data_IF_374337146812
#
_entry.id   IF_374337146812
#
_cell.length_a   1.000
_cell.length_b   1.000
_cell.length_c   1.000
_cell.angle_alpha   90.00
_cell.angle_beta   90.00
_cell.angle_gamma   90.00
#
_symmetry.space_group_name_H-M   'P 1'
#
loop_
_entity.id
_entity.type
_entity.pdbx_description
1 polymer ?
#
# COMPACT_ATOMS: atom_id res chain seq x y z
N UNK A 1 -5.39 1.28 51.97
CA UNK A 1 -5.39 2.43 51.57
C UNK A 1 -4.64 3.69 51.95
N UNK A 2 -4.12 4.54 51.42
CA UNK A 2 -4.28 4.65 49.62
C UNK A 2 -2.13 4.57 49.09
N UNK A 3 -2.80 3.79 48.07
CA UNK A 3 -2.17 4.00 46.52
C UNK A 3 -1.77 5.79 46.23
N UNK A 4 -0.09 5.98 46.10
CA UNK A 4 0.67 6.69 46.05
C UNK A 4 0.18 6.83 44.54
N UNK A 5 -1.07 7.67 44.11
CA UNK A 5 -2.05 8.17 42.68
C UNK A 5 -0.83 9.27 43.10
N UNK A 6 -0.27 9.34 41.30
CA UNK A 6 -0.20 10.59 40.84
C UNK A 6 0.41 11.94 41.47
N UNK A 7 1.88 12.10 40.99
CA UNK A 7 2.55 13.08 41.33
C UNK A 7 3.92 13.73 40.54
N UNK A 8 4.11 12.72 39.26
CA UNK A 8 4.61 13.57 38.10
C UNK A 8 4.09 13.33 36.38
N UNK A 9 2.69 13.69 36.67
CA UNK A 9 1.83 14.03 35.81
C UNK A 9 1.85 15.53 35.27
N UNK A 10 3.02 16.66 35.99
CA UNK A 10 2.76 17.89 36.02
C UNK A 10 3.90 18.42 35.45
N UNK A 11 4.47 17.85 34.25
CA UNK A 11 5.62 18.41 33.09
C UNK A 11 5.40 17.88 32.00
N UNK A 12 4.69 17.19 31.82
CA UNK A 12 4.61 16.13 30.26
C UNK A 12 3.14 16.32 29.63
N UNK A 13 2.87 17.56 29.90
CA UNK A 13 1.77 18.13 28.80
C UNK A 13 1.91 19.81 28.48
N UNK A 14 2.76 20.64 28.64
CA UNK A 14 2.69 22.14 27.91
C UNK A 14 3.16 22.41 26.35
N UNK A 15 3.40 21.34 26.06
CA UNK A 15 4.13 21.46 24.98
C UNK A 15 3.37 20.58 23.58
N UNK A 16 2.18 20.28 24.01
CA UNK A 16 1.34 19.65 22.99
C UNK A 16 -0.59 19.94 22.99
N UNK A 17 -0.48 20.89 23.95
CA UNK A 17 -2.01 21.13 24.33
C UNK A 17 -2.44 22.52 24.32
N UNK A 18 -1.55 23.29 23.49
CA UNK A 18 -1.98 24.67 23.58
C UNK A 18 -1.83 25.63 22.25
N UNK A 19 -2.36 25.15 20.95
CA UNK A 19 -2.23 26.12 20.27
C UNK A 19 -2.07 27.65 20.09
N UNK A 20 -2.59 27.77 21.34
CA UNK A 20 -2.26 29.59 21.91
C UNK A 20 -0.92 29.68 22.73
N UNK A 21 -0.18 28.93 22.57
CA UNK A 21 1.19 29.67 23.32
C UNK A 21 1.79 30.33 22.36
N UNK A 22 1.41 31.75 22.63
CA UNK A 22 2.50 32.70 21.76
C UNK A 22 4.05 32.31 22.02
N UNK A 23 4.83 31.52 21.25
CA UNK A 23 6.26 31.69 21.47
C UNK A 23 6.51 33.17 21.85
N UNK A 24 6.09 33.73 23.07
CA UNK A 24 7.20 34.50 23.07
C UNK A 24 8.72 34.56 23.01
N UNK A 25 9.51 34.83 22.15
CA UNK A 25 10.72 34.50 21.87
C UNK A 25 11.95 34.73 23.06
N UNK A 26 11.90 34.17 24.16
CA UNK A 26 12.45 34.28 25.24
C UNK A 26 12.19 32.81 26.14
N UNK A 27 11.63 31.64 25.32
CA UNK A 27 11.55 30.56 25.58
C UNK A 27 13.11 30.21 25.60
N UNK A 28 14.02 30.19 26.56
CA UNK A 28 15.40 30.19 26.77
C UNK A 28 16.15 28.82 26.07
N UNK A 29 17.26 29.34 25.74
CA UNK A 29 17.79 27.93 24.84
C UNK A 29 18.19 26.72 25.96
N UNK A 30 18.28 27.16 27.29
CA UNK A 30 18.68 26.45 27.88
C UNK A 30 17.74 25.31 28.29
N UNK A 31 16.30 25.70 28.43
CA UNK A 31 15.29 24.74 28.43
C UNK A 31 15.41 23.42 27.21
N UNK A 32 15.74 24.44 25.95
CA UNK A 32 15.13 23.43 25.02
C UNK A 32 16.86 22.36 25.14
N UNK A 33 17.90 22.76 25.94
CA UNK A 33 18.74 22.13 25.78
C UNK A 33 18.47 20.84 27.06
N UNK A 34 18.22 21.35 27.70
CA UNK A 34 17.41 20.60 29.01
C UNK A 34 16.83 19.45 28.74
N UNK A 35 15.49 19.87 28.12
CA UNK A 35 14.80 18.85 27.13
C UNK A 35 15.47 17.65 25.97
N UNK A 36 16.48 18.73 25.70
CA UNK A 36 17.02 17.41 24.45
C UNK A 36 18.01 16.31 25.01
N UNK A 37 18.33 17.18 25.81
CA UNK A 37 19.33 16.13 27.43
C UNK A 37 18.52 14.92 27.81
N UNK A 38 17.52 15.38 28.49
CA UNK A 38 16.26 14.17 28.42
C UNK A 38 15.86 13.10 27.50
N UNK A 39 15.59 13.48 26.91
CA UNK A 39 15.41 12.47 25.10
C UNK A 39 16.50 11.50 25.09
N UNK A 40 17.90 12.81 24.84
CA UNK A 40 19.26 11.89 24.94
C UNK A 40 18.96 10.67 25.35
N UNK A 41 19.29 10.90 26.79
CA UNK A 41 19.67 10.20 27.90
C UNK A 41 18.43 8.70 27.40
N UNK A 42 17.22 8.82 27.78
CA UNK A 42 16.25 7.99 27.75
C UNK A 42 16.10 7.25 26.23
N UNK A 43 16.60 7.71 24.96
CA UNK A 43 16.97 7.20 23.87
C UNK A 43 18.04 5.81 24.13
N UNK A 44 19.17 6.32 24.80
CA UNK A 44 20.08 5.71 25.22
C UNK A 44 19.66 4.49 26.17
N UNK A 45 18.92 4.66 27.17
CA UNK A 45 18.67 3.71 28.22
C UNK A 45 17.70 2.48 27.09
N UNK A 46 17.06 2.99 26.28
CA UNK A 46 16.10 2.20 25.46
C UNK A 46 17.20 1.22 24.77
N UNK A 47 18.19 2.06 24.20
CA UNK A 47 19.30 1.31 23.38
C UNK A 47 20.07 -0.14 24.28
N UNK A 48 20.54 0.64 25.46
CA UNK A 48 21.19 -0.07 26.23
C UNK A 48 20.68 -1.23 26.61
N UNK A 49 19.64 -1.49 26.65
CA UNK A 49 18.63 -2.98 27.34
C UNK A 49 18.16 -3.45 25.65
N UNK A 50 18.75 -3.25 24.13
CA UNK A 50 18.04 -3.86 23.52
C UNK A 50 19.03 -4.45 22.62
N UNK A 51 18.52 -5.72 21.77
CA UNK A 51 19.50 -6.60 21.06
C UNK A 51 20.58 -5.33 20.33
N UNK A 52 21.65 -6.31 20.26
CA UNK A 52 22.63 -5.56 18.99
C UNK A 52 22.15 -5.42 17.69
N UNK A 53 21.38 -6.56 16.98
CA UNK A 53 20.96 -6.57 16.28
C UNK A 53 19.65 -5.54 15.21
N UNK A 54 19.10 -4.91 16.82
CA UNK A 54 18.04 -4.40 16.45
C UNK A 54 18.79 -2.75 16.54
N UNK A 55 19.40 -2.49 17.72
CA UNK A 55 20.37 -1.30 17.86
C UNK A 55 21.23 -0.83 16.79
N UNK A 56 21.84 -1.70 16.02
CA UNK A 56 22.39 -1.06 14.67
C UNK A 56 22.12 -0.79 13.77
N UNK A 57 20.47 -1.36 13.22
CA UNK A 57 19.78 -0.37 11.91
C UNK A 57 19.27 0.80 12.41
N UNK A 58 19.07 0.74 13.85
CA UNK A 58 18.30 2.40 14.52
C UNK A 58 19.64 3.22 14.43
N UNK A 59 20.60 3.25 14.69
CA UNK A 59 21.90 3.83 14.64
C UNK A 59 21.96 4.32 13.08
N UNK A 60 22.36 3.66 12.18
CA UNK A 60 22.58 3.86 10.94
C UNK A 60 21.35 4.58 10.83
N UNK A 61 19.70 4.16 10.59
CA UNK A 61 18.74 5.01 10.74
C UNK A 61 18.17 7.09 11.11
N UNK A 62 18.82 7.16 12.21
CA UNK A 62 19.45 7.70 13.03
C UNK A 62 20.70 9.10 12.07
N UNK A 63 21.29 8.48 11.90
CA UNK A 63 22.04 8.67 11.34
C UNK A 63 22.23 9.30 9.93
N UNK A 64 21.38 8.64 9.15
CA UNK A 64 20.22 8.69 8.03
C UNK A 64 19.87 10.42 7.87
N UNK A 65 18.72 10.54 9.11
CA UNK A 65 17.80 11.28 9.54
C UNK A 65 19.00 12.83 9.90
N UNK A 66 19.87 12.83 10.69
CA UNK A 66 20.68 13.90 10.84
C UNK A 66 21.22 14.30 9.77
N UNK A 67 21.69 13.82 8.51
CA UNK A 67 22.25 13.96 7.48
C UNK A 67 21.15 14.76 6.12
N UNK A 68 19.91 13.81 5.95
CA UNK A 68 19.11 14.14 5.46
C UNK A 68 17.60 14.03 5.61
N UNK A 69 17.38 13.98 7.41
CA UNK A 69 16.20 14.46 7.22
C UNK A 69 15.87 16.35 7.49
N UNK A 70 15.02 16.93 7.86
CA UNK A 70 13.92 18.14 7.85
C UNK A 70 15.12 18.90 7.93
N UNK A 71 15.87 18.67 9.15
CA UNK A 71 16.55 19.34 9.53
C UNK A 71 18.18 19.55 9.44
N UNK A 72 18.53 18.42 8.51
CA UNK A 72 20.24 17.73 7.88
C UNK A 72 20.42 18.41 7.42
N UNK A 73 21.42 18.58 7.08
CA UNK A 73 22.52 20.11 6.09
C UNK A 73 22.19 19.18 4.22
N UNK A 74 22.06 17.74 4.52
CA UNK A 74 21.81 17.24 2.45
C UNK A 74 20.49 17.06 2.49
N UNK A 75 19.66 17.97 3.47
CA UNK A 75 18.35 17.55 3.24
C UNK A 75 17.17 17.53 1.64
N UNK A 76 17.76 18.33 0.85
CA UNK A 76 17.30 18.42 -0.52
C UNK A 76 17.95 17.22 -1.51
N UNK A 77 19.40 17.00 -0.48
CA UNK A 77 19.97 15.91 -1.86
C UNK A 77 19.41 14.77 -1.95
N UNK A 78 19.49 13.81 -3.19
CA UNK A 78 19.58 12.63 -3.67
C UNK A 78 21.06 11.96 -3.11
N UNK A 79 20.89 11.32 -2.17
CA UNK A 79 22.03 10.27 -1.60
C UNK A 79 21.74 8.65 -2.33
N UNK A 80 20.88 8.39 -2.99
CA UNK A 80 20.71 7.10 -3.80
C UNK A 80 20.51 7.73 -5.20
N UNK A 81 21.07 6.61 -6.23
CA UNK A 81 21.00 6.69 -7.47
C UNK A 81 19.80 6.59 -7.89
N UNK A 82 18.68 5.74 -7.16
CA UNK A 82 17.36 5.34 -6.92
C UNK A 82 16.20 6.52 -6.95
N UNK A 83 16.65 7.41 -6.19
CA UNK A 83 15.88 8.71 -5.81
C UNK A 83 15.66 9.74 -7.28
N UNK A 84 17.01 9.37 -8.37
CA UNK A 84 16.45 10.34 -9.34
C UNK A 84 15.78 9.28 -10.20
N UNK A 85 15.39 8.10 -10.54
CA UNK A 85 14.99 7.42 -11.46
C UNK A 85 13.06 7.67 -11.40
N UNK A 86 12.75 7.49 -12.46
CA UNK A 86 10.82 7.40 -12.49
C UNK A 86 10.02 6.05 -12.43
N UNK A 87 9.77 5.83 -11.73
CA UNK A 87 9.12 4.18 -11.87
C UNK A 87 7.87 4.26 -11.82
N UNK A 88 7.11 2.91 -13.27
CA UNK A 88 6.06 3.20 -13.21
C UNK A 88 5.39 2.49 -12.51
N UNK A 89 3.99 3.27 -12.42
CA UNK A 89 2.72 2.12 -11.02
C UNK A 89 2.60 0.50 -11.61
N UNK A 90 2.82 0.21 -10.21
CA UNK A 90 2.72 -1.67 -10.09
C UNK A 90 4.14 -1.90 -10.27
N UNK A 91 5.52 -0.96 -10.49
CA UNK A 91 6.61 -1.19 -10.08
C UNK A 91 7.15 -1.83 -8.93
N UNK A 92 7.41 -3.07 -8.58
CA UNK A 92 7.98 -3.94 -7.77
C UNK A 92 9.73 -3.07 -7.34
N UNK A 93 9.75 -2.48 -5.96
CA UNK A 93 10.83 -1.92 -5.28
C UNK A 93 11.05 -2.65 -3.79
N UNK A 94 12.75 -2.46 -3.40
CA UNK A 94 12.88 -2.79 -2.32
C UNK A 94 12.85 -1.02 -1.50
N UNK A 95 12.09 -1.12 -0.13
CA UNK A 95 12.31 0.69 0.40
C UNK A 95 12.65 0.39 1.52
N UNK A 96 13.20 0.96 1.86
CA UNK A 96 13.83 1.08 3.94
C UNK A 96 12.38 1.76 4.60
N UNK A 97 11.44 1.25 5.09
CA UNK A 97 10.65 2.07 5.82
C UNK A 97 11.39 2.62 7.13
N UNK A 98 12.54 2.29 7.40
CA UNK A 98 13.08 2.95 8.74
C UNK A 98 12.64 2.40 10.26
N UNK A 99 13.29 2.48 10.97
CA UNK A 99 13.08 2.21 12.48
C UNK A 99 12.38 2.88 13.62
N UNK A 100 11.78 4.74 13.10
CA UNK A 100 11.62 5.18 13.86
C UNK A 100 9.56 5.55 13.49
N UNK A 101 9.03 3.90 13.48
CA UNK A 101 7.62 4.23 12.88
C UNK A 101 7.12 3.62 14.31
N UNK A 102 5.63 4.07 14.18
CA UNK A 102 4.98 4.14 15.51
C UNK A 102 3.34 3.06 15.66
N UNK A 103 4.18 1.91 16.32
CA UNK A 103 2.86 0.82 16.66
C UNK A 103 3.10 -0.39 15.70
N UNK A 104 2.29 -0.55 14.80
CA UNK A 104 1.96 -1.51 14.10
C UNK A 104 2.17 -0.94 12.79
N UNK A 105 2.41 0.17 12.25
CA UNK A 105 3.69 0.49 10.95
C UNK A 105 4.47 -0.74 10.44
N UNK A 106 4.35 -0.66 9.44
CA UNK A 106 5.96 -1.27 8.78
C UNK A 106 6.67 -0.77 8.76
N UNK A 107 8.00 -1.15 9.21
CA UNK A 107 9.16 -0.87 9.75
C UNK A 107 10.08 -1.62 8.83
N UNK A 108 11.58 -1.43 9.03
CA UNK A 108 12.63 -1.87 8.19
C UNK A 108 12.28 -2.42 6.57
N UNK A 109 13.44 -2.62 6.06
CA UNK A 109 13.15 -2.87 4.77
C UNK A 109 12.79 -3.67 3.88
N UNK A 110 11.29 -3.89 3.37
CA UNK A 110 10.73 -4.49 2.86
C UNK A 110 10.56 -3.88 1.40
N UNK A 111 9.93 -4.94 0.31
CA UNK A 111 9.57 -5.33 -0.85
C UNK A 111 8.19 -4.48 -0.87
N UNK A 112 7.90 -3.32 -2.21
CA UNK A 112 6.92 -2.66 -1.93
C UNK A 112 6.43 -1.95 -3.74
N UNK A 113 5.21 -2.34 -3.56
CA UNK A 113 4.97 -1.85 -5.16
C UNK A 113 4.48 0.08 -5.02
N UNK A 114 4.72 0.56 -6.44
CA UNK A 114 4.77 2.08 -6.45
C UNK A 114 3.48 1.82 -6.92
N UNK A 115 2.57 2.91 -6.00
CA UNK A 115 1.11 3.28 -6.01
C UNK A 115 1.04 4.16 -7.70
N UNK A 116 2.10 5.19 -6.98
CA UNK A 116 2.30 6.59 -7.64
C UNK A 116 3.20 7.39 -7.53
N UNK A 117 4.38 8.21 -8.35
CA UNK A 117 5.29 8.57 -8.24
C UNK A 117 5.51 10.08 -8.55
N UNK A 118 5.91 10.74 -7.68
CA UNK A 118 5.93 12.10 -7.73
C UNK A 118 7.60 12.57 -8.38
N UNK A 119 8.19 13.54 -7.97
CA UNK A 119 8.85 13.88 -8.48
C UNK A 119 10.55 13.28 -7.44
N UNK A 120 9.97 13.72 -6.59
CA UNK A 120 11.04 13.37 -5.18
C UNK A 120 10.58 12.36 -4.26
N UNK A 121 8.79 12.14 -4.27
CA UNK A 121 8.70 11.02 -3.45
C UNK A 121 7.69 9.77 -4.20
N UNK A 122 6.96 9.14 -3.61
CA UNK A 122 6.59 7.93 -4.19
C UNK A 122 5.59 7.39 -3.38
N UNK A 123 4.33 6.87 -3.88
CA UNK A 123 3.29 6.32 -2.56
C UNK A 123 3.69 4.98 -2.95
N UNK A 124 3.67 4.18 -2.26
CA UNK A 124 3.95 2.74 -2.27
C UNK A 124 3.22 1.91 -1.21
N UNK A 125 3.06 0.46 -1.72
CA UNK A 125 2.14 -0.13 -0.47
C UNK A 125 3.17 -1.49 -0.09
N UNK A 126 3.77 -1.55 0.79
CA UNK A 126 4.52 -3.27 1.44
C UNK A 126 3.76 -4.09 1.25
N UNK A 127 4.75 -4.91 1.04
CA UNK A 127 4.87 -6.60 0.91
C UNK A 127 5.22 -6.90 2.01
N UNK A 128 4.98 -8.23 2.67
CA UNK A 128 5.66 -9.12 3.67
C UNK A 128 5.37 -10.03 3.50
N UNK A 129 6.05 -11.33 3.99
CA UNK A 129 5.93 -12.46 3.67
C UNK A 129 4.63 -13.49 4.39
N UNK A 130 3.68 -14.13 3.75
CA UNK A 130 2.65 -14.65 4.43
C UNK A 130 3.07 -16.06 5.65
N UNK A 131 2.90 -15.69 6.76
CA UNK A 131 2.80 -17.05 7.85
C UNK A 131 1.87 -17.29 8.43
N UNK A 132 0.81 -17.57 7.75
CA UNK A 132 -0.15 -18.31 7.68
C UNK A 132 -1.24 -17.47 9.02
N UNK A 133 -0.67 -16.52 9.96
CA UNK A 133 -1.31 -15.51 10.66
C UNK A 133 -2.93 -15.45 10.19
N UNK A 134 -3.70 -15.74 11.22
CA UNK A 134 -5.27 -15.16 10.39
C UNK A 134 -5.23 -13.46 11.29
N UNK A 135 -5.90 -12.60 10.74
CA UNK A 135 -5.85 -11.76 11.13
C UNK A 135 -7.51 -11.20 11.81
N UNK A 136 -7.77 -9.90 11.80
CA UNK A 136 -9.25 -9.73 12.12
C UNK A 136 -10.11 -9.58 10.52
N UNK A 137 -11.48 -10.11 10.90
CA UNK A 137 -11.88 -9.47 9.72
C UNK A 137 -11.73 -8.19 9.08
N UNK A 138 -12.28 -7.15 9.77
CA UNK A 138 -11.98 -6.04 9.24
C UNK A 138 -10.16 -5.54 8.74
N UNK A 139 -9.39 -5.66 9.09
CA UNK A 139 -7.83 -6.27 8.69
C UNK A 139 -7.85 -7.09 7.30
N UNK A 140 -8.38 -8.14 7.06
CA UNK A 140 -8.67 -9.21 6.03
C UNK A 140 -9.17 -8.31 4.84
N UNK A 141 -9.92 -7.41 4.67
CA UNK A 141 -10.76 -6.51 4.00
C UNK A 141 -9.62 -6.08 3.09
N UNK A 142 -8.70 -5.34 3.76
CA UNK A 142 -7.22 -4.50 3.73
C UNK A 142 -6.04 -5.45 3.09
N UNK A 143 -6.55 -7.28 3.20
CA UNK A 143 -5.00 -7.71 2.82
C UNK A 143 -5.46 -8.54 1.04
N UNK A 144 -4.55 -8.53 0.43
CA UNK A 144 -4.05 -9.51 -0.17
C UNK A 144 -3.20 -10.49 -0.69
N UNK A 145 -3.67 -11.79 -0.43
CA UNK A 145 -2.85 -12.67 -0.38
C UNK A 145 -2.06 -13.59 -1.47
N UNK A 146 -0.80 -13.29 -1.39
CA UNK A 146 -0.19 -13.88 -3.23
C UNK A 146 0.36 -14.75 -2.85
N UNK A 147 0.45 -16.11 -3.77
CA UNK A 147 0.67 -17.26 -3.92
C UNK A 147 2.49 -16.80 -4.41
N UNK A 148 3.40 -17.66 -3.92
CA UNK A 148 4.76 -17.67 -4.35
C UNK A 148 4.64 -18.13 -5.90
N UNK A 149 5.01 -17.16 -6.34
CA UNK A 149 5.14 -17.13 -7.95
C UNK A 149 7.32 -17.83 -9.00
N UNK A 150 7.71 -17.37 -7.79
CA UNK A 150 9.11 -16.98 -8.24
C UNK A 150 9.34 -15.97 -9.02
N UNK A 151 8.81 -15.32 -9.88
CA UNK A 151 8.87 -14.03 -10.64
C UNK A 151 8.23 -12.91 -9.58
N UNK A 152 7.64 -12.59 -9.33
CA UNK A 152 6.99 -11.30 -8.50
C UNK A 152 7.28 -11.41 -7.02
N UNK A 153 7.07 -12.89 -6.43
CA UNK A 153 7.08 -13.14 -4.85
C UNK A 153 7.81 -15.01 -4.88
N UNK A 154 8.94 -14.10 -4.04
CA UNK A 154 9.66 -15.36 -3.95
C UNK A 154 8.96 -15.95 -2.93
N UNK A 155 8.19 -15.98 -2.07
CA UNK A 155 7.44 -16.68 -0.96
C UNK A 155 6.06 -16.28 -0.61
N UNK A 156 4.91 -17.26 -0.31
CA UNK A 156 3.56 -16.40 -0.09
C UNK A 156 4.21 -15.29 0.39
N UNK A 157 3.37 -14.51 0.25
CA UNK A 157 3.36 -13.18 0.73
C UNK A 157 1.70 -12.30 0.95
N UNK A 158 1.85 -11.51 1.64
CA UNK A 158 0.74 -10.44 2.07
C UNK A 158 1.10 -8.61 1.55
N UNK A 159 -0.12 -8.26 0.73
CA UNK A 159 0.24 -6.73 0.85
C UNK A 159 -0.93 -6.32 1.32
N UNK A 160 -0.62 -5.23 2.56
CA UNK A 160 -1.88 -4.68 3.44
C UNK A 160 -1.93 -3.15 2.77
N UNK A 161 -3.05 -3.26 2.05
CA UNK A 161 -3.25 -2.09 1.58
C UNK A 161 -3.67 -1.22 2.85
N UNK A 162 -3.74 -0.96 4.21
CA UNK A 162 -3.87 -0.20 5.49
C UNK A 162 -2.71 0.35 5.36
N UNK A 163 -1.46 -0.08 4.96
CA UNK A 163 0.12 0.30 5.29
C UNK A 163 0.65 1.13 4.00
N UNK A 164 -0.39 1.36 3.28
CA UNK A 164 -0.34 2.55 1.94
C UNK A 164 0.38 3.95 2.40
N UNK A 165 1.55 4.34 2.10
CA UNK A 165 2.53 5.47 2.51
C UNK A 165 2.83 6.44 1.53
N UNK A 166 3.24 7.08 1.87
CA UNK A 166 4.31 8.59 0.99
C UNK A 166 5.60 8.42 1.41
N UNK A 167 6.53 8.13 0.50
CA UNK A 167 8.25 7.89 1.45
C UNK A 167 8.76 8.93 0.12
N UNK A 168 10.21 9.16 0.74
CA UNK A 168 10.93 9.30 0.00
C UNK A 168 11.79 8.98 -1.15
N UNK A 169 12.17 9.18 -2.07
CA UNK A 169 12.78 8.02 -2.79
C UNK A 169 14.20 7.66 -2.32
N UNK A 170 14.81 8.46 -2.10
CA UNK A 170 15.62 8.66 -0.97
C UNK A 170 15.44 6.88 0.11
N UNK A 171 14.57 6.31 -0.19
CA UNK A 171 14.63 5.31 0.93
C UNK A 171 14.15 4.07 -0.18
N UNK A 172 14.76 4.18 -1.29
CA UNK A 172 13.96 2.96 -2.63
C UNK A 172 15.90 2.58 -2.50
N UNK A 173 16.01 1.32 -1.99
CA UNK A 173 17.51 0.94 -1.61
C UNK A 173 17.50 0.31 -3.23
N UNK A 174 16.67 -0.51 -3.87
CA UNK A 174 16.78 -0.86 -5.05
C UNK A 174 15.61 -0.96 -6.20
N UNK A 175 15.29 -1.41 -7.35
CA UNK A 175 14.33 -2.14 -8.38
C UNK A 175 14.76 -3.67 -8.55
N UNK A 176 13.37 -4.07 -7.81
CA UNK A 176 13.05 -5.44 -8.03
C UNK A 176 12.85 -6.18 -9.34
N UNK A 177 13.04 -5.28 -10.62
CA UNK A 177 13.09 -5.68 -11.65
C UNK A 177 11.94 -5.93 -12.49
N UNK A 178 10.42 -6.61 -11.20
CA UNK A 178 9.27 -7.17 -11.43
C UNK A 178 8.00 -6.07 -11.39
N UNK A 179 6.51 -6.67 -11.73
CA UNK A 179 5.54 -5.40 -11.60
C UNK A 179 4.49 -6.58 -11.52
N UNK A 180 3.90 -5.40 -10.18
CA UNK A 180 2.52 -6.43 -10.22
C UNK A 180 1.72 -7.06 -11.61
N UNK A 181 1.53 -6.20 -12.76
CA UNK A 181 1.31 -6.85 -13.78
C UNK A 181 1.64 -8.15 -13.89
N UNK A 182 2.64 -8.51 -13.88
CA UNK A 182 3.21 -9.55 -14.06
C UNK A 182 2.80 -11.00 -13.34
N UNK A 183 1.98 -10.41 -12.47
CA UNK A 183 1.54 -11.41 -10.88
C UNK A 183 -0.15 -11.63 -11.67
N UNK A 184 -0.44 -13.10 -12.20
CA UNK A 184 -1.87 -13.47 -12.35
C UNK A 184 -2.67 -13.98 -10.75
N UNK A 185 -3.80 -13.01 -10.99
CA UNK A 185 -4.37 -14.06 -9.86
C UNK A 185 -4.92 -15.01 -9.96
N UNK A 186 -4.54 -16.35 -8.87
CA UNK A 186 -5.35 -17.39 -8.78
C UNK A 186 -7.00 -17.29 -8.60
N UNK A 187 -7.91 -18.35 -9.47
CA UNK A 187 -9.25 -18.11 -9.09
C UNK A 187 -10.02 -18.44 -7.91
N UNK A 188 -9.58 -19.17 -7.40
CA UNK A 188 -9.50 -19.25 -5.73
C UNK A 188 -9.44 -18.18 -5.17
N UNK A 189 -8.30 -17.25 -5.12
CA UNK A 189 -8.12 -16.28 -4.16
C UNK A 189 -8.92 -14.96 -5.03
N UNK A 190 -9.19 -15.10 -6.61
CA UNK A 190 -10.52 -13.87 -6.76
C UNK A 190 -11.89 -14.08 -6.31
N UNK A 191 -12.29 -15.43 -5.96
CA UNK A 191 -13.22 -15.91 -5.27
C UNK A 191 -13.28 -16.15 -3.48
N UNK A 192 -12.07 -15.93 -3.25
CA UNK A 192 -11.42 -15.37 -1.31
C UNK A 192 -11.77 -13.66 -1.63
N UNK A 193 -11.31 -12.81 -2.49
CA UNK A 193 -11.70 -11.71 -2.68
C UNK A 193 -13.21 -11.25 -2.69
N UNK A 194 -13.62 -11.84 -3.21
CA UNK A 194 -15.33 -11.44 -4.04
C UNK A 194 -16.07 -11.57 -2.79
N UNK A 195 -15.60 -12.90 -1.83
CA UNK A 195 -16.65 -13.03 -0.67
C UNK A 195 -16.30 -12.21 0.18
N UNK A 196 -15.48 -11.46 0.61
CA UNK A 196 -15.53 -10.52 1.60
C UNK A 196 -16.07 -8.95 0.83
N UNK A 197 -16.32 -9.26 -0.44
CA UNK A 197 -17.02 -7.80 -0.71
C UNK A 197 -18.23 -7.52 -0.95
N UNK A 198 -19.00 -6.57 -0.32
CA UNK A 198 -20.62 -5.99 -0.53
C UNK A 198 -20.81 -6.08 -2.13
N UNK A 199 -20.33 -6.29 -3.10
CA UNK A 199 -20.81 -6.51 -4.92
C UNK A 199 -19.49 -7.04 -4.74
N UNK A 200 -19.57 -8.38 -5.12
CA UNK A 200 -18.17 -9.07 -6.53
C UNK A 200 -18.12 -8.45 -7.84
N UNK A 201 -16.76 -7.57 -7.71
CA UNK A 201 -16.75 -6.82 -9.15
C UNK A 201 -15.10 -7.85 -9.87
N UNK A 202 -14.42 -8.03 -8.72
CA UNK A 202 -13.23 -9.04 -9.40
C UNK A 202 -13.25 -9.38 -10.38
N UNK A 203 -13.05 -9.66 -11.44
CA UNK A 203 -12.84 -10.02 -12.21
C UNK A 203 -12.12 -11.75 -12.81
N UNK A 204 -11.95 -12.29 -13.04
CA UNK A 204 -11.38 -14.00 -13.21
C UNK A 204 -9.97 -13.47 -14.44
N UNK A 205 -8.99 -14.01 -14.05
CA UNK A 205 -8.09 -13.63 -15.15
C UNK A 205 -6.84 -12.57 -14.79
N UNK A 206 -7.73 -11.79 -13.67
CA UNK A 206 -7.16 -9.92 -13.50
C UNK A 206 -5.75 -10.71 -12.62
N UNK A 207 -5.14 -8.99 -13.33
CA UNK A 207 -3.22 -9.15 -12.72
C UNK A 207 -3.75 -8.27 -11.25
N UNK A 208 -2.75 -8.44 -10.62
CA UNK A 208 -2.26 -7.77 -9.15
C UNK A 208 -2.96 -6.67 -9.06
N UNK A 209 -2.33 -5.71 -10.30
CA UNK A 209 -2.10 -4.02 -10.21
C UNK A 209 -3.51 -3.80 -10.49
N UNK A 210 -4.54 -4.00 -11.04
CA UNK A 210 -5.57 -3.96 -11.66
C UNK A 210 -6.71 -4.35 -10.04
N UNK A 211 -6.04 -5.84 -9.22
CA UNK A 211 -6.72 -6.21 -8.23
C UNK A 211 -6.67 -5.31 -7.13
N UNK A 212 -5.52 -4.52 -7.23
CA UNK A 212 -5.08 -3.50 -5.70
C UNK A 212 -5.68 -2.29 -6.01
N UNK A 213 -5.94 -1.86 -7.46
CA UNK A 213 -6.77 -0.82 -7.81
C UNK A 213 -8.45 -0.48 -7.31
N UNK A 214 -8.86 -2.02 -8.01
CA UNK A 214 -10.37 -2.34 -7.37
C UNK A 214 -10.66 -2.18 -5.97
N UNK A 215 -9.73 -2.73 -4.98
CA UNK A 215 -10.20 -2.69 -3.78
C UNK A 215 -9.33 -1.23 -2.50
N UNK A 216 -8.57 -0.36 -3.31
CA UNK A 216 -7.95 0.73 -3.12
C UNK A 216 -9.41 1.28 -3.04
N UNK A 217 -10.36 1.48 -4.45
CA UNK A 217 -11.58 2.02 -4.83
C UNK A 217 -12.34 1.69 -3.15
N UNK A 218 -12.23 0.04 -3.19
CA UNK A 218 -13.31 -0.37 -2.21
C UNK A 218 -12.78 0.97 -0.50
N UNK A 219 -11.80 0.50 -0.45
CA UNK A 219 -11.36 1.10 0.84
C UNK A 219 -11.87 2.54 1.37
N UNK A 220 -10.86 3.42 -0.08
CA UNK A 220 -10.66 4.99 0.48
C UNK A 220 -11.55 5.70 -0.58
N UNK A 221 -12.17 5.01 -1.67
CA UNK A 221 -13.12 5.80 -2.39
C UNK A 221 -14.39 4.99 -3.15
N UNK A 222 -15.42 4.72 -1.78
CA UNK A 222 -16.37 4.05 -1.71
C UNK A 222 -17.53 4.64 -3.09
N UNK A 223 -17.38 5.89 -3.56
CA UNK A 223 -18.26 6.15 -4.50
C UNK A 223 -17.72 6.15 -5.77
N UNK A 224 -16.21 5.72 -6.35
CA UNK A 224 -15.69 5.35 -7.21
C UNK A 224 -15.84 3.80 -7.40
N UNK A 225 -15.75 3.36 -6.57
CA UNK A 225 -16.17 1.90 -6.28
C UNK A 225 -17.23 1.24 -6.76
N UNK A 226 -18.82 2.17 -5.99
CA UNK A 226 -19.93 1.79 -6.39
C UNK A 226 -20.07 2.25 -7.67
N UNK A 227 -19.34 3.12 -8.85
CA UNK A 227 -19.54 3.64 -9.87
C UNK A 227 -19.15 2.50 -10.69
N UNK A 228 -17.74 1.66 -10.40
CA UNK A 228 -17.10 0.42 -11.01
C UNK A 228 -18.33 -0.66 -10.89
N UNK A 229 -18.93 -1.04 -9.72
CA UNK A 229 -19.90 -2.21 -9.56
C UNK A 229 -21.00 -1.79 -10.52
N UNK A 230 -21.75 -0.36 -10.87
CA UNK A 230 -23.10 0.12 -11.70
C UNK A 230 -22.49 0.12 -13.28
N UNK A 231 -21.26 0.12 -13.46
CA UNK A 231 -20.74 0.12 -14.92
C UNK A 231 -20.45 -1.71 -14.95
N UNK A 232 -20.29 -2.69 -14.02
CA UNK A 232 -19.75 -4.12 -14.59
C UNK A 232 -21.71 -4.26 -14.75
N UNK A 233 -22.31 -4.13 -14.27
CA UNK A 233 -23.84 -4.46 -13.87
C UNK A 233 -24.48 -4.13 -15.51
N UNK A 234 -24.14 -3.25 -15.95
CA UNK A 234 -24.09 -2.69 -17.72
C UNK A 234 -23.76 -3.45 -18.25
N UNK A 235 -22.18 -3.79 -18.29
CA UNK A 235 -21.33 -4.25 -19.40
C UNK A 235 -22.13 -5.68 -19.43
N UNK A 236 -22.35 -6.69 -17.90
CA UNK A 236 -23.23 -7.84 -17.97
C UNK A 236 -24.42 -7.57 -18.97
N UNK A 237 -24.90 -6.60 -18.77
CA UNK A 237 -26.25 -6.39 -19.44
C UNK A 237 -26.14 -6.42 -20.95
N UNK A 238 -25.27 -5.38 -21.32
CA UNK A 238 -24.79 -5.38 -22.56
C UNK A 238 -24.33 -6.77 -23.46
N UNK A 239 -23.61 -7.79 -22.81
CA UNK A 239 -22.72 -8.79 -22.88
C UNK A 239 -23.74 -10.03 -23.37
N UNK A 240 -24.92 -9.80 -22.53
CA UNK A 240 -25.81 -10.98 -22.57
C UNK A 240 -26.51 -10.41 -23.68
N UNK A 241 -27.28 -9.19 -24.00
CA UNK A 241 -28.07 -8.69 -25.27
C UNK A 241 -27.07 -9.15 -26.79
N UNK A 242 -25.73 -8.81 -26.47
CA UNK A 242 -25.14 -9.10 -27.99
C UNK A 242 -25.01 -10.50 -28.25
N UNK A 243 -24.95 -11.44 -26.64
CA UNK A 243 -25.22 -13.04 -26.76
C UNK A 243 -26.44 -12.80 -27.87
N UNK A 244 -27.41 -12.76 -27.61
CA UNK A 244 -29.00 -13.04 -27.80
C UNK A 244 -28.95 -12.46 -29.48
N UNK A 245 -28.34 -11.69 -30.11
CA UNK A 245 -28.26 -10.87 -31.31
C UNK A 245 -27.30 -11.68 -32.32
N UNK A 246 -26.33 -12.19 -31.82
CA UNK A 246 -25.58 -12.46 -32.43
C UNK A 246 -26.34 -14.70 -32.73
N UNK A 247 -27.14 -14.87 -31.55
CA UNK A 247 -28.00 -16.05 -32.25
C UNK A 247 -28.87 -15.57 -32.98
N UNK A 248 -29.76 -14.68 -32.61
CA UNK A 248 -30.59 -13.97 -34.01
C UNK A 248 -30.31 -13.65 -35.16
N UNK A 249 -28.83 -13.10 -35.70
CA UNK A 249 -28.32 -12.88 -36.67
C UNK A 249 -27.88 -14.33 -37.23
N UNK A 250 -27.02 -15.44 -36.31
CA UNK A 250 -27.43 -16.77 -36.54
C UNK A 250 -28.23 -17.55 -37.53
N UNK A 251 -29.77 -17.52 -37.04
CA UNK A 251 -30.85 -18.22 -37.03
C UNK A 251 -31.40 -17.40 -38.54
N UNK A 252 -31.41 -15.86 -38.60
CA UNK A 252 -31.65 -15.48 -39.89
C UNK A 252 -30.66 -15.50 -41.15
N UNK A 253 -29.26 -15.99 -40.93
CA UNK A 253 -28.29 -16.30 -41.92
C UNK A 253 -28.86 -18.01 -42.19
N UNK A 254 -29.24 -18.46 -41.29
CA UNK A 254 -29.68 -19.95 -41.80
C UNK A 254 -30.95 -20.08 -42.48
N UNK A 255 -31.90 -19.05 -42.52
CA UNK A 255 -33.30 -19.15 -43.07
C UNK A 255 -32.96 -18.36 -44.32
N UNK A 256 -32.29 -17.35 -44.51
CA UNK A 256 -31.83 -16.61 -45.44
C UNK A 256 -30.80 -17.97 -46.68
N UNK A 257 -30.26 -18.82 -46.06
CA UNK A 257 -29.81 -20.16 -46.71
C UNK A 257 -30.19 -20.61 -47.46
N UNK A 258 -31.77 -20.88 -46.31
CA UNK A 258 -32.24 -22.14 -47.19
C UNK A 258 -33.52 -21.61 -48.04
N UNK A 259 -33.70 -20.07 -47.89
CA UNK A 259 -34.44 -19.05 -48.66
C UNK A 259 -34.02 -19.51 -49.91
N UNK A 260 -32.15 -18.75 -50.24
CA UNK A 260 -31.56 -18.89 -51.51
C UNK A 260 -31.34 -19.95 -52.45
N UNK A 261 -31.42 -21.35 -51.27
CA UNK A 261 -31.35 -23.09 -51.56
C UNK A 261 -32.66 -23.09 -52.47
N UNK A 262 -34.10 -22.78 -51.83
CA UNK A 262 -34.66 -22.72 -52.43
C UNK A 262 -35.01 -22.08 -53.94
N UNK A 263 -34.50 -21.12 -53.96
CA UNK A 263 -34.67 -20.19 -55.25
C UNK A 263 -33.99 -20.90 -56.43
N UNK A 264 -33.03 -20.95 -55.96
CA UNK A 264 -32.26 -22.10 -56.83
C UNK A 264 -32.97 -23.19 -57.87
N UNK A 265 -33.41 -24.15 -56.65
CA UNK A 265 -33.87 -24.81 -57.43
C UNK A 265 -35.14 -25.20 -57.86
N UNK A 266 -36.06 -23.40 -58.29
CA UNK A 266 -36.77 -23.13 -59.11
C UNK A 266 -36.42 -22.49 -60.61
N UNK A 267 -35.21 -22.07 -60.82
CA UNK A 267 -34.47 -21.80 -61.95
C UNK A 267 -33.82 -22.80 -62.69
#
# INVERSE_FOLDING_TARGET
>A
MPINKYNQNHVERNLYVNPKLKLNSSVSNELVADRLKYTFNDTKKLLDSANIKDIIPFIIWNDTWNQYGIYGPKKDESYRPQAKLRYSKGRKVFVDFGCGNIGWETSLPHPAFILYNFAKTAVVIPTTSDDGSNFSNEMELSLIRCRKDNNVFPCDSLINLNQIRVISKNRILKDLNCSAQDYMLSNETVDELNSKLPDPIIPYNIDLKQCIEIKIAHLYAKDVFNKMVDYNKQINLNNQSIEKLKDEINELRKENTKLKSRLNNYR
#
